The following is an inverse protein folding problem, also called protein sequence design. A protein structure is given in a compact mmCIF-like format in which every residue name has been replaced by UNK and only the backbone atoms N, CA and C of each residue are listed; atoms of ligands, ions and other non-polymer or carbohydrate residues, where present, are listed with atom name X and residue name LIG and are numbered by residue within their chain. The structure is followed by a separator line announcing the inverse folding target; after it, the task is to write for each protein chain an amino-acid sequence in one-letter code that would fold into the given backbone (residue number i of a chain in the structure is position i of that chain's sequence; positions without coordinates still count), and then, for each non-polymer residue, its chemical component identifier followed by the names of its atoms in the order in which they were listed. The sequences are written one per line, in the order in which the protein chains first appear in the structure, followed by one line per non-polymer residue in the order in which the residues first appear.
data_IF_120624092863
#
_entry.id   IF_120624092863
#
_cell.length_a   1.000
_cell.length_b   1.000
_cell.length_c   1.000
_cell.angle_alpha   90.00
_cell.angle_beta   90.00
_cell.angle_gamma   90.00
#
_symmetry.space_group_name_H-M   'P 1'
#
loop_
_entity.id
_entity.type
_entity.pdbx_description
1 polymer ?
#
# COMPACT_ATOMS: atom_id res chain seq x y z
N UNK A 1 52.16 -19.66 55.76
CA UNK A 1 50.84 -19.83 55.76
C UNK A 1 50.81 -18.71 55.06
N UNK A 2 50.18 -18.24 54.11
CA UNK A 2 49.69 -16.92 53.37
C UNK A 2 48.56 -17.74 52.66
N UNK A 3 47.47 -17.34 52.69
CA UNK A 3 46.27 -17.43 51.59
C UNK A 3 46.15 -16.21 51.46
N UNK A 4 46.02 -15.97 49.95
CA UNK A 4 45.78 -15.24 48.95
C UNK A 4 43.85 -15.34 48.23
N UNK A 5 42.92 -14.01 49.02
CA UNK A 5 41.79 -14.38 48.61
C UNK A 5 41.74 -13.39 47.15
N UNK A 6 40.91 -14.25 46.30
CA UNK A 6 40.92 -13.43 45.18
C UNK A 6 38.60 -13.23 45.23
N UNK A 7 38.79 -11.80 44.75
CA UNK A 7 37.44 -11.49 44.65
C UNK A 7 37.03 -11.12 43.59
N UNK A 8 36.21 -11.69 42.88
CA UNK A 8 35.54 -12.07 41.38
C UNK A 8 34.53 -11.05 41.35
N UNK A 9 34.42 -10.01 40.64
CA UNK A 9 33.55 -8.67 40.59
C UNK A 9 32.75 -9.25 39.47
N UNK A 10 31.82 -9.32 39.31
CA UNK A 10 30.89 -9.43 38.07
C UNK A 10 29.60 -8.37 37.95
N UNK A 11 30.22 -7.84 36.89
CA UNK A 11 30.01 -6.80 36.07
C UNK A 11 28.45 -7.16 35.46
N UNK A 12 27.31 -7.25 36.23
CA UNK A 12 25.86 -7.59 35.20
C UNK A 12 25.82 -6.04 34.54
N UNK A 13 25.94 -6.25 32.96
CA UNK A 13 25.26 -5.48 32.20
C UNK A 13 23.63 -5.08 32.06
N UNK A 14 23.13 -4.54 32.69
CA UNK A 14 22.05 -4.32 32.78
C UNK A 14 21.58 -3.78 30.98
N UNK A 15 20.81 -4.51 30.32
CA UNK A 15 20.73 -4.22 28.98
C UNK A 15 19.58 -3.45 29.23
N UNK A 16 19.10 -1.92 28.81
CA UNK A 16 18.07 -1.18 29.36
C UNK A 16 17.81 -1.38 27.73
N UNK A 17 16.45 -1.94 27.91
CA UNK A 17 15.79 -2.15 26.88
C UNK A 17 14.67 -0.78 27.03
N UNK A 18 14.69 -0.12 26.00
CA UNK A 18 13.93 1.27 26.19
C UNK A 18 12.74 0.81 25.53
N UNK A 19 11.89 1.03 26.52
CA UNK A 19 9.93 0.81 26.24
C UNK A 19 9.86 1.29 25.33
N UNK A 20 9.11 1.45 23.99
CA UNK A 20 8.91 2.08 23.04
C UNK A 20 7.18 2.95 23.68
N UNK A 21 6.89 4.11 23.75
CA UNK A 21 5.61 5.13 24.29
C UNK A 21 4.93 4.37 23.79
N UNK A 22 4.00 3.77 24.37
CA UNK A 22 2.43 3.15 24.27
C UNK A 22 2.09 4.60 23.66
N UNK A 23 1.49 3.58 22.50
CA UNK A 23 0.61 4.45 21.12
C UNK A 23 -0.69 5.57 21.75
N UNK A 24 -0.98 6.55 21.01
CA UNK A 24 -1.81 7.30 21.85
C UNK A 24 -3.46 6.92 20.68
N UNK A 25 -4.25 6.67 20.92
CA UNK A 25 -5.64 6.51 20.52
C UNK A 25 -6.53 8.42 20.83
N UNK A 26 -7.03 8.69 19.70
CA UNK A 26 -7.91 9.68 19.76
C UNK A 26 -9.03 9.47 20.67
N UNK A 27 -10.03 9.91 21.62
CA UNK A 27 -11.55 9.52 21.27
C UNK A 27 -11.81 9.57 20.49
N UNK A 28 -13.29 8.43 20.50
CA UNK A 28 -14.18 7.80 19.67
C UNK A 28 -15.11 9.25 19.16
N UNK A 29 -15.25 9.83 20.48
CA UNK A 29 -16.38 10.92 19.83
C UNK A 29 -15.38 12.44 19.84
N UNK A 30 -15.74 13.42 19.40
CA UNK A 30 -15.64 14.62 19.34
C UNK A 30 -14.11 14.56 17.85
N UNK A 31 -13.89 16.45 17.87
CA UNK A 31 -12.53 16.03 16.82
C UNK A 31 -11.77 16.04 17.54
N UNK A 32 -10.80 16.33 18.96
CA UNK A 32 -10.00 16.14 19.72
C UNK A 32 -9.00 14.95 18.87
N UNK A 33 -7.49 15.18 18.35
CA UNK A 33 -6.86 14.02 18.28
C UNK A 33 -6.08 14.95 18.67
N UNK A 34 -4.91 14.53 19.58
CA UNK A 34 -3.27 15.35 20.27
C UNK A 34 -2.77 15.28 19.37
N UNK A 35 -1.43 16.57 18.96
CA UNK A 35 -0.38 16.21 17.43
C UNK A 35 0.58 16.44 18.95
N UNK A 36 1.81 15.83 18.36
CA UNK A 36 3.20 16.13 18.06
C UNK A 36 4.44 17.19 17.47
N UNK A 37 4.96 17.80 18.08
CA UNK A 37 5.44 18.96 17.57
C UNK A 37 6.12 18.67 16.50
N UNK A 38 6.45 19.16 15.13
CA UNK A 38 7.26 18.19 13.87
C UNK A 38 9.19 18.42 14.52
N UNK A 39 9.27 19.78 15.18
CA UNK A 39 10.18 20.06 15.96
C UNK A 39 10.77 19.28 16.87
N UNK A 40 9.88 18.52 17.89
CA UNK A 40 10.49 17.45 18.78
C UNK A 40 10.54 15.96 17.82
N UNK A 41 9.82 16.00 16.60
CA UNK A 41 10.41 14.65 15.91
C UNK A 41 11.95 14.78 14.60
N UNK A 42 12.66 16.05 14.90
CA UNK A 42 13.52 16.96 14.45
C UNK A 42 13.56 16.73 12.87
N UNK A 43 12.00 17.63 12.44
CA UNK A 43 11.93 17.48 10.93
C UNK A 43 12.16 19.03 11.10
N UNK A 44 12.87 19.34 9.90
CA UNK A 44 13.24 20.71 9.24
C UNK A 44 11.93 21.65 8.54
N UNK A 45 11.99 22.78 9.12
CA UNK A 45 10.35 23.08 8.58
C UNK A 45 10.40 23.21 7.39
N UNK A 46 11.66 23.83 6.58
CA UNK A 46 11.63 23.81 4.99
C UNK A 46 11.63 22.92 4.20
N UNK A 47 12.05 20.84 4.88
CA UNK A 47 11.49 20.07 4.17
C UNK A 47 10.23 20.13 4.36
N UNK A 48 9.20 19.74 5.35
CA UNK A 48 8.19 19.99 5.77
C UNK A 48 7.19 20.87 4.68
N UNK A 49 7.60 22.10 4.42
CA UNK A 49 7.18 22.78 3.35
C UNK A 49 7.19 22.33 1.91
N UNK A 50 8.75 21.77 1.74
CA UNK A 50 8.95 21.19 0.00
C UNK A 50 7.86 20.34 -0.24
N UNK A 51 7.90 19.25 1.39
CA UNK A 51 6.60 18.21 0.96
C UNK A 51 5.27 18.61 1.19
N UNK A 52 4.63 19.75 1.45
CA UNK A 52 3.41 20.41 1.44
C UNK A 52 3.35 20.71 -0.28
N UNK A 53 4.45 21.58 -0.87
CA UNK A 53 4.39 22.05 -2.01
C UNK A 53 4.55 20.54 -2.86
N UNK A 54 4.85 19.87 -2.38
CA UNK A 54 4.74 18.76 -3.90
C UNK A 54 3.71 18.15 -3.63
N UNK A 55 2.87 17.98 -2.51
CA UNK A 55 1.50 17.33 -2.25
C UNK A 55 0.48 17.78 -2.93
N UNK A 56 0.39 19.15 -3.00
CA UNK A 56 -0.41 20.31 -3.57
C UNK A 56 -0.28 19.97 -4.83
N UNK A 57 1.49 19.91 -5.35
CA UNK A 57 1.28 20.08 -6.72
C UNK A 57 0.81 18.63 -7.71
N UNK A 58 1.10 17.25 -6.75
CA UNK A 58 0.39 16.31 -7.15
C UNK A 58 -1.13 15.95 -7.00
N UNK A 59 -1.89 17.05 -6.93
CA UNK A 59 -3.37 16.79 -6.32
C UNK A 59 -3.93 16.68 -5.64
N UNK A 60 -3.32 16.76 -4.34
CA UNK A 60 -3.62 15.97 -2.96
C UNK A 60 -4.84 17.03 -2.62
N UNK A 61 -5.23 16.47 -1.98
CA UNK A 61 -6.72 17.08 -0.89
C UNK A 61 -6.50 17.07 0.49
N UNK A 62 -6.08 16.12 1.31
CA UNK A 62 -5.74 15.96 2.47
C UNK A 62 -4.48 14.89 2.67
N UNK A 63 -3.56 15.12 3.51
CA UNK A 63 -2.23 14.52 4.25
C UNK A 63 -2.19 14.49 5.59
N UNK A 64 -2.12 13.35 5.79
CA UNK A 64 -2.25 13.21 7.20
C UNK A 64 -1.17 12.28 7.43
N UNK A 65 -0.22 12.81 8.77
CA UNK A 65 0.87 11.69 9.48
C UNK A 65 0.68 11.89 10.24
N UNK A 66 0.56 10.22 11.07
CA UNK A 66 0.55 9.84 12.45
C UNK A 66 1.99 9.45 12.95
N UNK A 67 2.68 10.02 13.90
CA UNK A 67 3.34 9.17 14.71
C UNK A 67 2.89 9.00 16.40
N UNK A 68 3.46 7.91 16.18
CA UNK A 68 2.64 7.46 18.16
C UNK A 68 1.43 7.39 17.98
N UNK A 69 0.68 7.53 17.02
CA UNK A 69 -0.43 7.56 16.88
C UNK A 69 -0.96 9.31 17.07
N UNK A 70 0.10 9.74 17.16
CA UNK A 70 -0.17 11.73 17.60
C UNK A 70 -0.37 12.08 15.50
N UNK A 71 -1.32 13.81 15.79
CA UNK A 71 -1.05 13.68 13.87
C UNK A 71 0.55 14.83 14.71
N UNK A 72 1.35 14.34 13.54
CA UNK A 72 2.14 14.84 13.05
C UNK A 72 2.35 16.06 12.12
N UNK A 73 1.73 15.33 11.30
CA UNK A 73 0.89 16.75 10.31
C UNK A 73 -0.15 16.10 10.21
N UNK A 74 -0.92 17.49 9.41
CA UNK A 74 -2.52 17.65 9.14
C UNK A 74 -2.22 18.67 8.02
N UNK A 75 -2.56 18.48 6.32
CA UNK A 75 -2.64 19.59 5.92
C UNK A 75 -4.15 19.21 4.59
N UNK A 76 -5.04 20.16 4.65
CA UNK A 76 -5.95 20.14 3.36
C UNK A 76 -5.67 21.09 2.95
N UNK A 77 -5.70 21.06 1.22
CA UNK A 77 -5.79 21.97 0.10
C UNK A 77 -6.64 22.41 -0.72
N UNK A 78 -6.47 23.52 -1.14
CA UNK A 78 -7.99 24.13 -1.99
C UNK A 78 -8.84 24.57 -1.07
N UNK A 79 -10.30 23.80 -1.11
CA UNK A 79 -11.34 23.78 -0.30
C UNK A 79 -11.72 22.70 0.47
N UNK A 80 -10.51 21.79 0.57
CA UNK A 80 -10.52 21.08 1.48
C UNK A 80 -10.62 21.25 2.85
N UNK A 81 -11.22 20.90 4.00
CA UNK A 81 -11.24 20.79 5.71
C UNK A 81 -11.07 18.94 5.97
N UNK A 82 -11.06 19.25 7.36
CA UNK A 82 -11.20 18.09 8.02
C UNK A 82 -12.29 17.75 8.23
N UNK A 83 -13.39 18.04 7.85
CA UNK A 83 -14.89 17.36 7.67
C UNK A 83 -15.22 17.37 5.99
N UNK A 84 -14.57 17.32 4.95
CA UNK A 84 -14.63 16.46 3.82
C UNK A 84 -14.93 15.13 3.61
N UNK A 85 -15.72 14.59 2.88
CA UNK A 85 -16.00 13.82 2.44
C UNK A 85 -14.94 13.67 1.10
N UNK A 86 -14.24 12.43 1.18
CA UNK A 86 -13.93 11.86 -0.24
C UNK A 86 -13.65 10.15 -0.41
N UNK A 87 -13.73 9.50 -1.54
CA UNK A 87 -13.67 8.07 -2.02
C UNK A 87 -12.38 7.70 -1.88
N UNK A 88 -12.33 6.36 -0.96
CA UNK A 88 -11.04 5.67 -1.05
C UNK A 88 -10.73 5.17 -2.15
N UNK A 89 -11.35 4.55 -3.36
CA UNK A 89 -11.53 3.99 -4.63
C UNK A 89 -10.93 2.52 -3.94
N UNK A 90 -9.88 2.04 -4.88
CA UNK A 90 -9.22 0.26 -3.78
C UNK A 90 -8.64 -0.02 -2.55
N UNK A 91 -8.37 1.29 -2.24
CA UNK A 91 -7.83 1.13 -0.39
C UNK A 91 -8.93 0.99 0.45
N UNK A 92 -10.43 0.97 0.16
CA UNK A 92 -11.39 0.51 0.77
C UNK A 92 -11.49 -1.31 0.77
N UNK A 93 -10.82 -2.07 -0.53
CA UNK A 93 -10.76 -2.87 -0.26
C UNK A 93 -10.14 -3.30 0.85
N UNK A 94 -8.86 -3.24 1.28
CA UNK A 94 -8.25 -3.30 3.07
C UNK A 94 -8.65 -3.36 3.83
N UNK A 95 -10.01 -2.52 4.24
CA UNK A 95 -11.09 -2.70 5.04
C UNK A 95 -12.37 -3.43 4.86
N UNK A 96 -11.86 -3.63 3.61
CA UNK A 96 -12.96 -4.79 3.11
C UNK A 96 -12.35 -6.17 4.01
N UNK A 97 -11.27 -6.41 4.07
CA UNK A 97 -10.43 -7.78 4.61
C UNK A 97 -10.59 -7.27 5.97
N UNK A 98 -10.57 -6.53 6.57
CA UNK A 98 -10.81 -6.50 8.10
C UNK A 98 -12.19 -6.56 8.24
N UNK A 99 -13.55 -6.28 7.49
CA UNK A 99 -14.69 -6.86 7.98
C UNK A 99 -15.11 -8.21 7.98
N UNK A 100 -14.47 -8.75 6.79
CA UNK A 100 -14.31 -10.30 6.39
C UNK A 100 -13.81 -10.85 7.68
N UNK A 101 -12.77 -10.57 8.31
CA UNK A 101 -12.38 -11.00 9.54
C UNK A 101 -13.08 -10.76 10.62
N UNK A 102 -13.89 -9.69 10.61
CA UNK A 102 -14.13 -9.31 11.64
C UNK A 102 -16.09 -10.08 12.03
N UNK A 103 -16.16 -10.13 10.76
CA UNK A 103 -17.25 -11.41 10.42
C UNK A 103 -17.09 -12.55 10.87
N UNK A 104 -15.90 -13.70 10.40
CA UNK A 104 -15.19 -14.31 10.77
C UNK A 104 -14.97 -14.63 12.31
N UNK A 105 -14.43 -13.85 12.81
CA UNK A 105 -14.73 -13.72 14.05
C UNK A 105 -15.83 -14.11 15.58
N UNK A 106 -16.76 -13.19 14.37
CA UNK A 106 -17.87 -13.53 14.99
C UNK A 106 -18.95 -14.53 14.72
N UNK A 107 -18.12 -15.42 13.57
CA UNK A 107 -18.55 -16.88 13.48
C UNK A 107 -19.90 -16.56 12.01
N UNK A 108 -20.28 -15.58 12.04
CA UNK A 108 -20.60 -15.38 10.42
C UNK A 108 -20.38 -16.07 8.99
N UNK A 109 -19.01 -16.07 9.34
CA UNK A 109 -18.55 -17.05 8.26
C UNK A 109 -16.89 -17.57 8.28
N UNK A 110 -16.74 -17.95 7.36
CA UNK A 110 -14.96 -18.86 7.61
C UNK A 110 -14.45 -18.39 6.17
N UNK A 111 -13.05 -18.06 5.86
CA UNK A 111 -12.35 -17.50 4.67
C UNK A 111 -12.70 -19.09 4.10
N UNK A 112 -12.56 -20.36 4.79
CA UNK A 112 -12.18 -21.32 4.08
C UNK A 112 -13.88 -22.15 3.19
N UNK A 113 -14.70 -21.51 3.79
CA UNK A 113 -15.81 -21.95 3.06
C UNK A 113 -16.11 -21.50 1.43
N UNK A 114 -16.84 -22.40 0.51
CA UNK A 114 -17.25 -22.37 -0.71
C UNK A 114 -17.80 -20.59 -0.89
N UNK A 115 -17.70 -19.79 -1.72
CA UNK A 115 -18.19 -18.76 -2.01
C UNK A 115 -20.21 -19.06 -2.09
N UNK A 116 -20.17 -20.53 -2.58
CA UNK A 116 -21.10 -20.95 -3.17
C UNK A 116 -22.49 -21.00 -2.29
N UNK A 117 -21.61 -20.97 -0.73
CA UNK A 117 -22.33 -21.24 0.56
C UNK A 117 -23.00 -20.45 0.64
N UNK A 118 -22.78 -18.87 0.49
CA UNK A 118 -23.90 -17.58 0.38
C UNK A 118 -23.89 -17.38 -0.61
N UNK A 119 -23.99 -17.35 -1.72
CA UNK A 119 -24.35 -16.69 -2.81
C UNK A 119 -25.33 -17.96 -3.81
N UNK A 120 -25.32 -18.91 -3.75
CA UNK A 120 -25.96 -19.92 -4.06
C UNK A 120 -25.39 -20.80 -5.33
N UNK A 121 -25.44 -21.97 -5.95
CA UNK A 121 -24.54 -22.35 -7.30
C UNK A 121 -24.86 -21.64 -8.09
N UNK A 122 -24.16 -22.00 -9.37
CA UNK A 122 -24.36 -20.70 -10.72
C UNK A 122 -24.21 -19.84 -10.56
N UNK A 123 -23.41 -18.94 -9.33
CA UNK A 123 -23.32 -17.16 -9.40
C UNK A 123 -21.86 -16.91 -10.58
N UNK A 124 -21.69 -17.81 -10.85
CA UNK A 124 -20.43 -18.00 -12.01
C UNK A 124 -20.71 -18.52 -13.25
N UNK A 125 -19.88 -18.41 -14.29
CA UNK A 125 -19.72 -19.20 -15.97
C UNK A 125 -18.99 -20.57 -15.61
N UNK A 126 -18.44 -20.71 -14.52
CA UNK A 126 -17.74 -21.70 -14.09
C UNK A 126 -18.25 -23.28 -14.01
N UNK A 127 -17.66 -23.92 -14.83
CA UNK A 127 -18.24 -25.73 -14.48
C UNK A 127 -18.36 -25.86 -12.83
N UNK A 128 -19.58 -26.47 -12.46
CA UNK A 128 -19.75 -26.15 -11.16
C UNK A 128 -18.64 -27.42 -10.20
N UNK A 129 -17.74 -28.31 -10.80
CA UNK A 129 -16.71 -28.50 -10.18
C UNK A 129 -15.65 -27.51 -9.44
N UNK A 130 -15.74 -26.78 -10.66
CA UNK A 130 -14.71 -25.66 -10.63
C UNK A 130 -15.06 -24.36 -9.57
N UNK A 131 -16.37 -24.02 -10.04
CA UNK A 131 -17.35 -22.89 -8.83
C UNK A 131 -16.96 -23.45 -7.54
N UNK A 132 -17.14 -24.64 -6.82
CA UNK A 132 -17.22 -24.80 -5.74
C UNK A 132 -15.90 -24.72 -5.15
N UNK A 133 -14.49 -24.58 -6.09
CA UNK A 133 -13.20 -24.61 -5.27
C UNK A 133 -13.26 -23.25 -5.01
N UNK A 134 -14.21 -22.00 -5.56
CA UNK A 134 -13.83 -21.14 -4.92
C UNK A 134 -14.40 -20.56 -4.03
N UNK A 135 -13.11 -20.13 -2.95
CA UNK A 135 -13.71 -19.91 -1.36
C UNK A 135 -13.46 -18.15 -1.12
N UNK A 136 -14.09 -18.12 -0.02
CA UNK A 136 -13.89 -16.71 0.04
C UNK A 136 -12.22 -16.19 0.39
N UNK A 137 -11.56 -17.28 0.83
CA UNK A 137 -9.93 -17.24 0.81
C UNK A 137 -9.69 -16.61 -0.76
N UNK A 138 -9.92 -16.93 -1.62
CA UNK A 138 -9.68 -17.05 -2.87
C UNK A 138 -9.80 -15.38 -3.25
N UNK A 139 -10.85 -14.80 -2.98
CA UNK A 139 -11.28 -13.19 -3.39
C UNK A 139 -10.64 -12.37 -2.58
N UNK A 140 -10.73 -13.31 -1.38
CA UNK A 140 -9.59 -11.54 -0.85
C UNK A 140 -8.40 -11.91 -0.76
N UNK A 141 -7.91 -13.03 -1.28
CA UNK A 141 -5.86 -13.41 -1.77
C UNK A 141 -6.13 -12.57 -2.99
N UNK A 142 -7.13 -12.54 -4.39
CA UNK A 142 -6.91 -11.90 -5.61
C UNK A 142 -6.66 -13.57 -6.36
N UNK A 143 -7.18 -14.41 -5.90
CA UNK A 143 -6.56 -15.92 -6.45
C UNK A 143 -7.62 -17.08 -7.09
N UNK A 144 -8.68 -16.18 -7.60
CA UNK A 144 -10.12 -16.93 -7.88
C UNK A 144 -10.17 -17.99 -8.90
N UNK A 145 -9.10 -17.35 -9.95
CA UNK A 145 -8.72 -17.95 -11.12
C UNK A 145 -10.11 -17.26 -12.12
N UNK A 146 -10.66 -16.85 -12.01
CA UNK A 146 -11.22 -16.20 -12.98
C UNK A 146 -10.97 -15.10 -13.99
N UNK A 147 -11.42 -14.97 -15.18
CA UNK A 147 -11.16 -14.34 -16.33
C UNK A 147 -10.95 -12.62 -15.20
N UNK A 148 -9.86 -12.07 -15.66
CA UNK A 148 -9.87 -10.48 -15.28
C UNK A 148 -9.50 -9.74 -16.90
N UNK A 149 -9.77 -10.48 -17.59
CA UNK A 149 -9.56 -9.56 -18.80
C UNK A 149 -11.09 -9.14 -19.15
N UNK A 150 -12.24 -10.05 -18.47
CA UNK A 150 -13.61 -9.31 -18.93
C UNK A 150 -13.62 -7.76 -18.47
N UNK A 151 -13.86 -7.07 -19.27
CA UNK A 151 -14.01 -5.68 -19.46
C UNK A 151 -14.85 -5.22 -18.44
N UNK A 152 -14.54 -4.87 -16.97
CA UNK A 152 -14.92 -4.09 -15.81
C UNK A 152 -15.08 -2.84 -16.47
N UNK A 153 -16.26 -2.50 -17.21
CA UNK A 153 -16.37 -1.15 -17.35
C UNK A 153 -16.53 -0.33 -15.86
N UNK A 154 -16.09 -0.06 -14.97
CA UNK A 154 -16.24 0.86 -13.80
C UNK A 154 -17.59 1.29 -13.36
N UNK A 155 -18.12 1.42 -14.57
CA UNK A 155 -20.06 1.37 -14.50
C UNK A 155 -20.70 0.10 -14.27
N UNK A 156 -19.93 -0.61 -15.10
CA UNK A 156 -20.82 -1.86 -15.25
C UNK A 156 -21.38 -2.90 -14.22
N UNK A 157 -20.63 -2.59 -13.09
CA UNK A 157 -20.87 -3.72 -11.83
C UNK A 157 -21.50 -4.74 -11.72
N UNK A 158 -20.87 -5.83 -12.86
CA UNK A 158 -21.56 -6.68 -13.29
C UNK A 158 -21.43 -7.94 -12.40
N UNK A 159 -22.84 -8.31 -12.28
CA UNK A 159 -22.83 -9.42 -10.68
C UNK A 159 -23.23 -10.46 -11.96
N UNK A 160 -23.61 -11.19 -13.04
CA UNK A 160 -24.02 -11.72 -13.95
C UNK A 160 -22.92 -13.19 -13.78
N UNK A 161 -23.83 -14.18 -13.57
CA UNK A 161 -22.79 -15.28 -14.01
C UNK A 161 -21.68 -15.11 -15.17
N UNK A 162 -22.38 -14.78 -16.41
CA UNK A 162 -21.31 -14.52 -17.64
C UNK A 162 -20.25 -13.23 -17.08
N UNK A 163 -20.15 -12.62 -16.29
CA UNK A 163 -18.92 -11.62 -15.89
C UNK A 163 -17.88 -12.50 -15.19
N UNK A 164 -18.16 -13.51 -14.52
CA UNK A 164 -17.13 -14.76 -13.73
C UNK A 164 -16.85 -16.00 -14.66
N UNK A 165 -16.09 -15.57 -15.66
CA UNK A 165 -15.48 -16.92 -16.75
C UNK A 165 -14.37 -17.54 -15.50
N UNK A 166 -14.41 -18.68 -16.30
CA UNK A 166 -13.54 -19.99 -15.47
C UNK A 166 -11.96 -19.53 -16.50
N UNK A 167 -10.96 -19.39 -15.94
CA UNK A 167 -9.48 -19.08 -16.53
C UNK A 167 -8.78 -19.90 -15.99
N UNK A 168 -8.60 -20.36 -14.47
CA UNK A 168 -7.50 -21.51 -13.82
C UNK A 168 -8.84 -21.98 -12.95
N UNK A 169 -7.83 -22.49 -11.98
CA UNK A 169 -8.68 -23.79 -10.87
C UNK A 169 -8.34 -22.32 -10.09
N UNK A 170 -9.02 -22.31 -8.87
CA UNK A 170 -8.89 -21.42 -7.61
C UNK A 170 -7.61 -21.54 -6.92
N UNK A 171 -6.95 -20.39 -6.75
CA UNK A 171 -5.64 -20.64 -6.01
C UNK A 171 -4.32 -20.76 -7.02
N UNK A 172 -4.28 -21.12 -8.36
CA UNK A 172 -3.54 -21.36 -9.61
C UNK A 172 -3.17 -20.52 -9.77
N UNK A 173 -3.67 -19.19 -10.21
CA UNK A 173 -2.75 -17.94 -10.03
C UNK A 173 -3.52 -16.46 -9.68
N UNK A 174 -2.52 -15.81 -9.31
CA UNK A 174 -3.07 -13.83 -8.72
C UNK A 174 -3.13 -13.36 -10.20
N UNK A 175 -4.58 -12.68 -9.41
CA UNK A 175 -5.10 -11.37 -10.77
C UNK A 175 -5.94 -10.72 -9.94
N UNK A 176 -5.76 -9.26 -9.57
CA UNK A 176 -5.88 -8.33 -9.22
C UNK A 176 -7.45 -7.92 -9.85
N UNK A 177 -8.34 -8.33 -9.68
CA UNK A 177 -9.82 -8.61 -9.93
C UNK A 177 -11.19 -7.93 -9.00
N UNK A 178 -11.54 -6.34 -9.75
CA UNK A 178 -11.91 -6.24 -8.87
C UNK A 178 -14.06 -6.66 -8.81
N UNK A 179 -14.47 -7.43 -9.87
CA UNK A 179 -16.14 -8.34 -9.86
C UNK A 179 -15.71 -9.46 -8.50
N UNK A 180 -14.93 -9.93 -8.45
CA UNK A 180 -14.86 -11.22 -7.17
C UNK A 180 -14.85 -10.16 -6.28
N UNK A 181 -14.01 -9.20 -6.31
CA UNK A 181 -13.92 -8.75 -4.86
C UNK A 181 -15.23 -8.09 -3.89
N UNK A 182 -16.01 -7.18 -5.73
CA UNK A 182 -17.20 -6.64 -5.25
C UNK A 182 -18.15 -7.76 -4.28
N UNK A 183 -18.09 -8.63 -4.99
CA UNK A 183 -18.95 -10.03 -4.59
C UNK A 183 -18.55 -9.87 -2.87
N UNK A 184 -17.45 -10.39 -2.68
CA UNK A 184 -16.85 -10.02 -1.12
C UNK A 184 -17.62 -9.65 -0.24
N UNK A 185 -18.61 -8.12 -0.93
CA UNK A 185 -18.90 -7.18 -0.33
C UNK A 185 -20.99 -8.16 0.06
N UNK A 186 -20.92 -8.59 -1.00
CA UNK A 186 -22.50 -9.25 -0.77
C UNK A 186 -22.27 -10.45 -0.27
N UNK A 187 -21.16 -11.56 0.43
CA UNK A 187 -20.85 -12.47 1.09
C UNK A 187 -20.90 -12.00 2.11
N UNK A 188 -20.39 -11.15 2.81
CA UNK A 188 -20.43 -10.54 4.37
C UNK A 188 -21.83 -10.01 4.91
N UNK A 189 -22.40 -9.25 3.37
CA UNK A 189 -23.93 -8.64 4.08
C UNK A 189 -24.62 -10.33 4.06
N UNK A 190 -24.87 -11.14 3.15
CA UNK A 190 -25.80 -12.34 3.47
C UNK A 190 -25.05 -13.21 4.60
N UNK A 191 -23.90 -13.46 4.99
CA UNK A 191 -23.32 -13.67 6.17
C UNK A 191 -23.72 -13.37 7.55
N UNK A 192 -24.23 -12.08 7.65
CA UNK A 192 -24.15 -11.45 8.69
C UNK A 192 -25.87 -11.07 8.83
N UNK A 193 -26.26 -10.74 7.80
CA UNK A 193 -28.24 -10.42 7.44
C UNK A 193 -27.61 -8.80 7.61
N UNK A 194 -26.80 -7.99 7.75
CA UNK A 194 -26.65 -6.15 7.84
C UNK A 194 -26.20 -6.09 6.42
N UNK A 195 -26.74 -4.84 5.59
CA UNK A 195 -26.10 -4.34 4.87
C UNK A 195 -24.62 -3.94 5.73
N UNK A 196 -23.55 -3.59 4.49
CA UNK A 196 -22.28 -3.00 5.06
C UNK A 196 -21.75 -2.26 5.78
N UNK A 197 -22.68 -1.11 4.99
CA UNK A 197 -22.07 0.03 5.93
C UNK A 197 -23.06 -0.02 7.45
N UNK A 198 -23.85 -0.75 7.85
CA UNK A 198 -24.09 -0.42 9.14
C UNK A 198 -23.30 -1.89 10.01
N UNK A 199 -22.99 -3.17 8.74
CA UNK A 199 -22.33 -3.87 9.76
C UNK A 199 -20.37 -3.36 10.46
N UNK A 200 -19.75 -2.54 9.04
CA UNK A 200 -18.99 -1.53 9.20
C UNK A 200 -18.73 -0.53 10.62
N UNK A 201 -20.01 -0.05 10.58
CA UNK A 201 -20.08 0.96 11.83
C UNK A 201 -20.24 0.45 13.05
N UNK A 202 -21.22 -0.89 12.75
CA UNK A 202 -21.54 -0.78 14.11
C UNK A 202 -19.95 -2.15 15.07
N UNK A 203 -19.82 -2.76 14.29
CA UNK A 203 -18.37 -3.35 14.75
C UNK A 203 -17.13 -2.70 14.55
N UNK A 204 -16.49 -2.21 13.65
CA UNK A 204 -15.99 -1.00 13.53
C UNK A 204 -15.78 0.39 14.21
N UNK A 205 -16.37 1.05 13.24
CA UNK A 205 -16.60 3.10 13.74
C UNK A 205 -17.14 2.92 14.66
N UNK A 206 -18.10 2.50 15.24
CA UNK A 206 -18.01 3.12 16.75
C UNK A 206 -17.04 2.59 18.24
N UNK A 207 -16.20 1.55 17.50
CA UNK A 207 -15.35 1.37 18.45
C UNK A 207 -14.26 1.79 18.40
N UNK A 208 -14.07 2.29 16.94
CA UNK A 208 -12.33 3.53 17.11
C UNK A 208 -12.86 5.05 16.17
N UNK A 209 -13.88 5.66 16.33
CA UNK A 209 -14.64 6.48 15.75
C UNK A 209 -14.51 7.04 14.19
N UNK A 210 -14.95 5.90 13.94
CA UNK A 210 -15.12 6.36 12.59
C UNK A 210 -16.38 6.42 11.66
N UNK A 211 -16.51 7.74 11.07
CA UNK A 211 -18.08 7.69 10.70
C UNK A 211 -18.37 7.84 9.02
N UNK A 212 -17.12 6.58 8.26
CA UNK A 212 -17.98 6.94 6.85
C UNK A 212 -18.74 5.74 6.29
N UNK A 213 -19.47 5.42 4.97
CA UNK A 213 -20.37 5.01 4.40
C UNK A 213 -19.75 4.14 3.52
N UNK A 214 -20.52 3.40 2.82
CA UNK A 214 -20.50 2.38 1.80
C UNK A 214 -21.31 2.84 0.69
N UNK A 215 -20.93 3.57 -0.27
CA UNK A 215 -21.31 4.15 -1.25
C UNK A 215 -21.48 3.27 -3.05
N UNK A 216 -21.74 2.46 -3.77
CA UNK A 216 -21.74 1.58 -5.03
C UNK A 216 -20.48 1.05 -4.87
N UNK A 217 -19.82 0.31 -3.61
CA UNK A 217 -19.10 -0.69 -3.32
C UNK A 217 -17.44 0.20 -3.20
N UNK A 218 -17.68 1.12 -3.20
CA UNK A 218 -16.70 2.04 -2.21
C UNK A 218 -16.56 2.76 -1.20
N UNK A 219 -16.18 2.62 -0.25
CA UNK A 219 -16.02 3.61 0.89
C UNK A 219 -15.71 5.24 0.96
N UNK A 220 -16.63 6.39 1.82
CA UNK A 220 -16.04 7.66 1.62
C UNK A 220 -16.21 8.06 2.96
N UNK A 221 -15.34 8.66 3.13
CA UNK A 221 -14.63 9.23 5.12
C UNK A 221 -14.00 10.15 4.84
N UNK A 222 -13.60 10.94 5.81
CA UNK A 222 -12.68 12.03 6.40
C UNK A 222 -11.09 11.45 6.03
N UNK A 223 -10.24 11.95 6.14
CA UNK A 223 -8.76 11.92 5.97
C UNK A 223 -9.08 11.59 7.55
N UNK A 224 -9.03 11.88 8.30
CA UNK A 224 -8.66 11.62 9.54
C UNK A 224 -9.46 10.07 10.23
N UNK A 225 -10.53 9.97 9.37
CA UNK A 225 -11.13 8.85 9.48
C UNK A 225 -10.27 7.12 8.56
N UNK A 226 -9.56 7.61 7.84
CA UNK A 226 -9.02 6.69 7.30
C UNK A 226 -7.68 7.08 8.17
N UNK A 227 -7.01 7.24 8.91
CA UNK A 227 -6.09 7.83 9.64
C UNK A 227 -6.24 7.07 11.41
N UNK A 228 -7.84 7.01 11.32
CA UNK A 228 -8.19 6.06 12.60
C UNK A 228 -8.00 4.26 12.03
N UNK A 229 -8.12 4.21 10.52
CA UNK A 229 -8.21 2.66 10.02
C UNK A 229 -6.81 2.58 10.01
N UNK A 230 -6.03 3.19 9.97
CA UNK A 230 -4.87 3.21 10.02
C UNK A 230 -3.96 2.75 11.06
N UNK A 231 -4.31 4.00 12.08
CA UNK A 231 -3.73 3.78 13.58
C UNK A 231 -4.62 2.03 14.07
N UNK A 232 -5.67 1.87 14.08
CA UNK A 232 -6.01 0.61 14.57
C UNK A 232 -5.34 -0.75 13.64
N UNK A 233 -4.74 -0.79 13.07
CA UNK A 233 -4.24 -1.75 12.02
C UNK A 233 -3.01 -1.62 12.75
N UNK A 234 -2.35 -0.81 12.63
CA UNK A 234 -1.07 -0.24 13.44
C UNK A 234 -1.04 -1.13 14.90
N UNK A 235 -1.88 -0.74 15.55
CA UNK A 235 -2.25 -1.30 16.72
C UNK A 235 -2.36 -2.78 17.13
N UNK A 236 -2.61 -3.41 15.86
CA UNK A 236 -2.67 -5.12 15.65
C UNK A 236 -3.88 -5.07 16.20
N UNK A 237 -5.19 -4.26 15.42
CA UNK A 237 -6.67 -4.36 15.92
C UNK A 237 -7.28 -3.89 17.42
N UNK A 238 -6.56 -3.23 18.15
CA UNK A 238 -6.74 -2.65 19.65
C UNK A 238 -7.13 -1.15 19.38
N UNK A 239 -7.65 -0.71 19.98
CA UNK A 239 -7.91 0.79 20.19
C UNK A 239 -8.00 1.02 22.07
N UNK A 240 -7.16 1.98 21.96
CA UNK A 240 -6.95 2.22 23.55
C UNK A 240 -6.22 0.78 23.98
N UNK A 241 -7.74 0.67 25.29
CA UNK A 241 -7.45 -0.58 26.20
C UNK A 241 -8.40 -1.76 25.72
N UNK A 242 -9.26 -1.56 24.37
CA UNK A 242 -10.23 -2.21 24.25
C UNK A 242 -9.90 -3.26 22.44
N UNK A 243 -9.62 -3.97 22.79
CA UNK A 243 -9.00 -5.49 21.62
C UNK A 243 -10.37 -5.27 20.98
N UNK A 244 -10.26 -4.79 19.42
CA UNK A 244 -11.81 -4.16 19.22
C UNK A 244 -11.63 -5.34 18.04
N UNK A 245 -10.49 -6.27 17.34
CA UNK A 245 -10.36 -7.64 16.53
C UNK A 245 -9.62 -8.43 17.72
N UNK A 246 -10.48 -9.59 18.06
CA UNK A 246 -9.29 -10.19 19.08
C UNK A 246 -8.96 -11.82 18.84
N UNK A 247 -9.03 -11.96 16.72
CA UNK A 247 -9.04 -12.72 16.15
C UNK A 247 -7.30 -12.51 15.71
N UNK A 248 -6.14 -11.93 16.51
CA UNK A 248 -5.01 -11.56 16.34
C UNK A 248 -4.19 -12.43 15.13
N UNK A 249 -4.77 -13.72 15.23
CA UNK A 249 -3.92 -14.51 14.25
C UNK A 249 -4.61 -14.18 12.79
N UNK A 250 -5.59 -14.23 12.49
CA UNK A 250 -6.12 -13.59 10.84
C UNK A 250 -5.65 -12.17 10.92
N UNK A 251 -5.03 -11.35 12.42
CA UNK A 251 -4.85 -9.51 11.92
C UNK A 251 -3.71 -9.64 11.12
N UNK A 252 -2.69 -10.71 11.88
CA UNK A 252 -1.08 -11.04 11.53
C UNK A 252 -1.50 -11.24 9.89
N UNK A 253 -2.32 -12.54 9.84
CA UNK A 253 -2.32 -13.39 8.45
C UNK A 253 -2.63 -12.56 7.22
N UNK A 254 -3.54 -11.25 7.44
CA UNK A 254 -3.73 -10.61 6.88
C UNK A 254 -2.44 -9.81 6.18
N UNK A 255 -1.86 -9.67 6.71
CA UNK A 255 -0.48 -8.65 6.52
C UNK A 255 0.93 -9.66 6.12
N UNK A 256 1.10 -10.80 5.55
CA UNK A 256 1.74 -11.71 5.25
C UNK A 256 1.44 -12.21 3.85
N UNK A 257 2.46 -12.71 2.89
CA UNK A 257 2.13 -13.17 2.05
C UNK A 257 1.31 -14.19 1.69
N UNK A 258 0.71 -14.28 1.17
CA UNK A 258 -0.57 -14.99 1.44
C UNK A 258 -1.23 -16.32 0.28
N UNK A 259 -0.28 -16.41 -0.83
CA UNK A 259 -0.28 -17.08 -1.62
C UNK A 259 1.25 -16.81 -2.66
N UNK A 260 1.91 -17.61 -3.13
CA UNK A 260 3.20 -18.03 -3.63
C UNK A 260 3.06 -17.16 -5.28
N UNK A 261 2.33 -16.55 -5.65
CA UNK A 261 2.57 -16.18 -6.96
C UNK A 261 2.47 -14.35 -6.85
N UNK A 262 2.44 -13.89 -5.92
CA UNK A 262 2.28 -12.68 -5.52
C UNK A 262 2.43 -12.26 -4.08
N UNK A 263 3.78 -12.25 -3.67
CA UNK A 263 4.22 -11.85 -2.13
C UNK A 263 3.73 -10.85 -1.73
N UNK A 264 4.37 -9.62 -2.75
CA UNK A 264 3.73 -8.41 -1.94
C UNK A 264 1.62 -8.04 -1.87
N UNK A 265 1.05 -9.20 -1.79
CA UNK A 265 -0.23 -9.39 -1.59
C UNK A 265 -0.54 -10.45 -0.36
N UNK A 266 -1.91 -9.58 0.36
CA UNK A 266 -1.55 -10.68 1.52
C UNK A 266 -3.28 -10.48 1.62
N UNK A 267 -4.40 -10.64 2.39
CA UNK A 267 -5.95 -10.23 2.58
C UNK A 267 -6.14 -8.71 2.15
N UNK A 268 -6.01 -8.79 1.40
CA UNK A 268 -6.40 -7.39 0.35
C UNK A 268 -5.50 -6.32 0.72
N UNK A 269 -4.70 -6.84 1.37
CA UNK A 269 -3.12 -5.47 1.70
C UNK A 269 -2.03 -5.85 0.72
N UNK A 270 -1.95 -4.36 0.45
CA UNK A 270 -0.02 -4.47 -0.59
C UNK A 270 0.59 -4.40 0.51
N UNK A 271 1.90 -4.88 0.44
CA UNK A 271 3.00 -5.47 1.13
C UNK A 271 4.38 -5.00 0.79
N UNK A 272 4.98 -4.35 1.05
CA UNK A 272 6.43 -3.60 0.84
C UNK A 272 7.47 -4.51 0.95
N UNK A 273 8.73 -4.87 0.84
CA UNK A 273 9.98 -5.34 1.10
C UNK A 273 10.34 -7.05 0.84
N UNK A 274 8.99 -6.98 0.09
CA UNK A 274 8.98 -8.44 -0.72
C UNK A 274 9.82 -8.43 -2.47
N UNK A 275 10.90 -10.02 -1.98
CA UNK A 275 11.58 -9.94 -3.24
C UNK A 275 11.39 -10.03 -4.70
N UNK A 276 9.61 -9.99 -4.74
CA UNK A 276 9.23 -9.98 -6.02
C UNK A 276 7.60 -9.38 -6.00
N UNK A 277 7.16 -8.89 -7.11
CA UNK A 277 5.66 -8.32 -6.94
C UNK A 277 4.83 -8.53 -8.60
N UNK A 278 3.61 -8.74 -8.36
CA UNK A 278 3.04 -8.19 -9.47
C UNK A 278 1.94 -7.13 -9.52
N UNK A 279 1.62 -6.63 -10.53
CA UNK A 279 0.61 -5.47 -10.67
C UNK A 279 -0.63 -5.53 -11.32
N UNK A 280 -1.67 -4.92 -11.00
CA UNK A 280 -2.68 -5.18 -11.71
C UNK A 280 -2.77 -5.28 -13.29
N UNK A 281 -3.64 -6.12 -13.88
CA UNK A 281 -3.78 -6.30 -14.91
C UNK A 281 -2.44 -6.98 -15.64
N UNK A 282 -1.59 -7.17 -15.34
CA UNK A 282 -0.42 -7.93 -15.18
C UNK A 282 -0.11 -8.99 -14.73
N UNK A 283 0.53 -10.14 -16.16
CA UNK A 283 0.70 -11.91 -15.36
C UNK A 283 2.27 -11.86 -14.99
N UNK A 284 3.16 -10.38 -15.67
CA UNK A 284 4.53 -10.73 -14.95
C UNK A 284 5.02 -10.17 -13.77
N UNK A 285 5.98 -10.77 -13.09
CA UNK A 285 6.68 -10.84 -12.53
C UNK A 285 7.79 -9.95 -12.58
N UNK A 286 7.74 -8.74 -10.86
CA UNK A 286 8.91 -7.93 -11.12
C UNK A 286 9.60 -7.56 -9.94
N UNK A 287 11.22 -7.72 -9.96
CA UNK A 287 12.20 -8.18 -8.99
C UNK A 287 12.07 -6.69 -8.07
N UNK A 288 12.38 -7.37 -6.82
CA UNK A 288 11.90 -6.27 -5.65
C UNK A 288 11.25 -6.02 -4.86
N UNK A 289 11.26 -4.64 -3.85
CA UNK A 289 10.19 -4.41 -3.46
C UNK A 289 9.13 -3.53 -4.21
N UNK A 290 7.82 -3.53 -3.98
CA UNK A 290 6.84 -2.94 -4.58
C UNK A 290 7.04 -1.24 -4.41
N UNK A 291 7.92 -0.45 -3.49
CA UNK A 291 8.14 0.94 -3.32
C UNK A 291 9.49 0.87 -2.18
N UNK A 292 10.51 0.83 -3.10
CA UNK A 292 11.90 0.82 -2.95
C UNK A 292 12.48 1.45 -2.21
N UNK A 293 11.83 2.95 -2.14
CA UNK A 293 12.41 4.24 -1.26
C UNK A 293 11.33 4.12 -0.02
N UNK A 294 9.79 3.19 0.38
CA UNK A 294 10.15 2.65 1.64
C UNK A 294 10.02 1.70 2.36
N UNK A 295 9.77 2.29 3.83
CA UNK A 295 10.59 0.93 4.67
C UNK A 295 9.97 -0.46 4.44
N UNK A 296 10.90 -1.29 4.51
CA UNK A 296 10.76 -3.03 4.04
C UNK A 296 9.38 -3.48 4.81
N UNK A 297 9.30 -3.21 6.48
CA UNK A 297 8.12 -3.52 6.64
C UNK A 297 6.52 -2.78 6.77
N UNK A 298 6.09 -1.84 5.49
CA UNK A 298 5.67 -1.23 5.50
C UNK A 298 4.30 -2.14 4.56
N UNK A 299 3.24 -1.63 5.26
CA UNK A 299 2.45 -2.31 4.05
C UNK A 299 0.97 -1.09 3.89
N UNK A 300 -0.26 -1.80 2.89
CA UNK A 300 -0.40 -0.69 2.60
C UNK A 300 -2.21 -1.10 2.10
N UNK A 301 -2.86 0.04 2.36
CA UNK A 301 -4.21 0.33 1.44
C UNK A 301 -3.72 1.05 0.34
N UNK A 302 -4.08 0.67 -0.77
CA UNK A 302 -3.87 1.32 -2.59
C UNK A 302 -4.84 1.56 -3.31
N UNK A 303 -5.46 2.40 -3.54
CA UNK A 303 -6.31 3.10 -4.59
C UNK A 303 -6.16 4.02 -5.51
N UNK A 304 -6.85 3.79 -6.37
CA UNK A 304 -6.81 4.77 -7.76
C UNK A 304 -7.11 6.38 -7.46
N UNK A 305 -6.14 7.06 -8.24
CA UNK A 305 -5.87 8.25 -7.95
C UNK A 305 -5.27 8.40 -6.68
N UNK A 306 -4.44 7.35 -6.53
CA UNK A 306 -3.55 7.45 -5.01
C UNK A 306 -4.15 8.15 -3.79
N UNK A 307 -5.58 7.49 -3.49
CA UNK A 307 -5.93 7.48 -2.32
C UNK A 307 -4.79 6.04 -1.54
N UNK A 308 -4.46 6.62 -0.68
CA UNK A 308 -2.87 5.29 0.17
C UNK A 308 -3.15 5.87 1.72
N UNK A 309 -3.01 4.50 2.33
CA UNK A 309 -2.78 4.72 3.58
C UNK A 309 -1.31 3.52 4.01
N UNK A 310 -0.50 4.36 4.32
CA UNK A 310 0.21 3.91 4.35
C UNK A 310 0.74 3.04 5.96
N UNK A 311 1.42 2.11 6.31
CA UNK A 311 1.47 2.04 7.62
C UNK A 311 2.52 1.11 8.18
N UNK A 312 3.22 1.67 8.86
CA UNK A 312 5.26 1.27 9.07
C UNK A 312 4.99 0.64 10.93
N UNK A 313 5.07 -0.25 10.94
CA UNK A 313 5.29 -0.79 12.24
C UNK A 313 6.66 -0.61 12.96
N UNK A 314 7.67 -1.01 12.64
CA UNK A 314 8.91 -0.24 13.26
C UNK A 314 9.27 1.21 13.58
N UNK A 315 8.12 1.97 12.85
CA UNK A 315 8.45 3.52 12.98
C UNK A 315 6.86 3.63 13.65
N UNK A 316 6.32 3.41 13.84
CA UNK A 316 4.64 3.60 14.41
C UNK A 316 4.17 4.87 13.74
N UNK A 317 4.26 4.27 12.40
CA UNK A 317 3.90 5.55 11.68
C UNK A 317 2.57 5.24 10.56
N UNK A 318 1.70 5.99 10.64
CA UNK A 318 0.86 5.94 9.57
C UNK A 318 0.93 7.10 8.67
N UNK A 319 0.50 7.00 7.32
CA UNK A 319 0.41 8.16 6.89
C UNK A 319 -0.66 8.20 5.70
N UNK A 320 -1.67 8.95 5.14
CA UNK A 320 -2.86 8.90 4.69
C UNK A 320 -2.90 10.35 3.30
N UNK A 321 -3.19 10.04 2.47
CA UNK A 321 -3.27 11.05 1.05
C UNK A 321 -4.95 10.70 0.80
N UNK A 322 -5.57 11.66 0.58
CA UNK A 322 -6.90 12.03 -0.35
C UNK A 322 -6.25 12.44 -1.44
N UNK A 323 -6.75 12.13 -2.47
CA UNK A 323 -6.30 13.18 -4.07
C UNK A 323 -6.87 13.08 -5.17
N UNK A 324 -6.46 13.63 -5.94
CA UNK A 324 -6.54 13.44 -7.37
C UNK A 324 -5.99 12.85 -7.92
N UNK A 325 -5.73 11.85 -9.25
CA UNK A 325 -4.45 11.49 -9.94
C UNK A 325 -2.86 12.41 -9.79
N UNK A 326 -2.33 11.59 -9.12
CA UNK A 326 -1.16 11.93 -8.67
C UNK A 326 0.19 11.78 -10.33
N UNK A 327 -0.40 11.28 -11.30
CA UNK A 327 0.62 11.55 -12.77
C UNK A 327 1.34 10.31 -12.56
N UNK A 328 0.73 8.92 -12.75
CA UNK A 328 0.76 7.60 -12.97
C UNK A 328 -0.27 6.50 -13.07
N UNK A 329 0.18 6.17 -14.50
CA UNK A 329 -1.10 5.15 -14.83
C UNK A 329 -0.91 4.11 -14.60
N UNK A 330 -0.98 3.52 -13.48
CA UNK A 330 -0.56 2.30 -12.74
C UNK A 330 -1.49 2.10 -11.63
N UNK A 331 -2.73 1.16 -11.46
CA UNK A 331 -3.17 0.99 -10.30
C UNK A 331 -1.94 0.31 -9.19
N UNK A 332 -2.15 0.11 -7.98
CA UNK A 332 -0.93 0.12 -6.99
C UNK A 332 0.29 0.12 -6.49
N UNK A 333 1.06 0.75 -8.08
CA UNK A 333 2.68 1.68 -7.67
C UNK A 333 2.17 2.59 -8.80
N UNK A 334 2.40 4.02 -8.19
CA UNK A 334 2.54 4.75 -8.51
C UNK A 334 3.97 5.70 -8.69
N UNK A 335 4.82 6.53 -9.15
CA UNK A 335 5.83 7.36 -9.45
C UNK A 335 5.24 8.39 -7.84
N UNK A 336 4.53 8.28 -7.98
CA UNK A 336 4.01 9.35 -6.77
C UNK A 336 4.52 8.58 -5.45
N UNK A 337 4.36 7.12 -5.13
CA UNK A 337 4.58 6.53 -3.87
C UNK A 337 6.33 6.81 -3.33
N UNK A 338 7.18 6.65 -4.42
CA UNK A 338 8.46 6.92 -4.27
C UNK A 338 9.32 8.43 -3.97
N UNK A 339 8.44 9.15 -5.01
CA UNK A 339 8.95 10.61 -4.73
C UNK A 339 8.41 11.06 -3.55
N UNK A 340 7.22 10.67 -2.48
CA UNK A 340 6.53 10.81 -1.41
C UNK A 340 7.61 10.47 -0.32
N UNK A 341 8.00 8.67 -0.71
CA UNK A 341 8.61 8.32 0.44
C UNK A 341 10.01 9.10 0.74
N UNK A 342 11.09 9.40 -0.22
CA UNK A 342 11.90 10.11 -0.57
C UNK A 342 11.93 10.87 0.34
N UNK A 343 10.72 11.89 0.46
CA UNK A 343 10.68 13.01 0.56
C UNK A 343 10.34 12.91 2.43
N UNK A 344 9.53 11.61 2.71
CA UNK A 344 9.45 11.08 4.11
C UNK A 344 10.34 10.90 4.94
N UNK A 345 11.65 10.16 4.48
CA UNK A 345 12.77 9.75 4.62
C UNK A 345 14.08 11.01 5.06
N UNK A 346 13.37 11.79 4.15
CA UNK A 346 14.44 13.02 4.41
C UNK A 346 13.99 14.35 5.02
N UNK A 347 12.94 13.98 5.58
CA UNK A 347 12.57 15.01 7.18
C UNK A 347 13.05 15.97 7.87
N UNK A 348 14.47 14.66 8.81
CA UNK A 348 14.88 15.15 9.68
C UNK A 348 16.26 16.72 9.22
N UNK A 349 16.52 17.19 10.36
CA UNK A 349 17.36 18.20 10.04
C UNK A 349 19.01 17.33 9.93
N UNK A 350 19.64 18.16 9.09
CA UNK A 350 21.24 17.98 9.15
C UNK A 350 21.86 19.22 10.34
N UNK A 351 22.63 18.71 11.32
CA UNK A 351 23.36 19.77 11.95
C UNK A 351 24.13 20.59 11.06
N UNK A 352 23.72 21.92 11.17
CA UNK A 352 24.62 23.05 10.39
C UNK A 352 26.26 22.65 11.03
N UNK A 353 27.23 22.26 10.28
CA UNK A 353 28.41 21.60 10.86
C UNK A 353 29.24 20.62 9.81
N UNK A 354 28.34 19.84 9.51
CA UNK A 354 29.44 18.76 8.65
C UNK A 354 28.70 19.93 6.92
N UNK A 355 29.88 20.19 6.53
CA UNK A 355 30.40 20.17 4.63
C UNK A 355 29.94 18.67 4.52
N UNK A 356 28.44 18.53 4.35
CA UNK A 356 28.12 17.47 3.32
C UNK A 356 28.48 18.37 2.00
N UNK A 357 28.67 17.47 1.40
CA UNK A 357 29.36 17.36 -0.40
C UNK A 357 27.54 16.92 -0.41
N UNK A 358 26.94 18.49 -1.21
CA UNK A 358 25.67 18.07 -1.82
C UNK A 358 25.36 17.20 -2.13
N UNK A 359 23.80 16.72 -1.23
CA UNK A 359 23.74 15.00 -2.04
C UNK A 359 23.00 15.71 -3.31
N UNK A 360 24.05 14.91 -4.48
CA UNK A 360 23.62 14.84 -5.78
C UNK A 360 22.22 13.67 -5.55
N UNK A 361 21.06 14.27 -6.30
CA UNK A 361 19.64 13.34 -6.02
C UNK A 361 20.21 11.97 -6.38
N UNK A 362 19.96 11.42 -5.11
CA UNK A 362 20.18 9.82 -4.97
C UNK A 362 18.62 9.79 -6.39
N UNK A 363 17.94 10.37 -7.13
CA UNK A 363 17.08 9.97 -8.20
C UNK A 363 18.19 9.59 -8.91
N UNK A 364 17.62 8.57 -9.59
CA UNK A 364 17.67 8.42 -11.58
C UNK A 364 17.07 9.31 -11.94
N UNK A 365 17.41 10.26 -12.85
CA UNK A 365 16.19 11.39 -13.87
C UNK A 365 16.58 11.04 -15.26
N UNK A 366 15.73 10.54 -15.79
CA UNK A 366 15.35 9.97 -17.32
C UNK A 366 14.84 11.59 -17.90
N UNK A 367 15.43 12.16 -19.19
CA UNK A 367 14.53 13.34 -20.03
C UNK A 367 15.35 13.04 -21.76
N UNK A 368 14.63 13.64 -22.28
CA UNK A 368 13.40 13.98 -22.43
C UNK A 368 12.46 12.90 -22.24
N UNK A 369 11.24 12.82 -22.22
CA UNK A 369 10.13 11.93 -21.59
C UNK A 369 8.40 12.43 -21.90
N UNK A 370 8.13 12.29 -22.99
CA UNK A 370 8.30 11.46 -24.06
C UNK A 370 9.90 11.73 -24.84
N UNK A 371 10.57 10.76 -24.89
CA UNK A 371 11.91 10.64 -26.06
C UNK A 371 11.46 10.55 -27.43
N UNK A 372 12.43 11.06 -28.70
CA UNK A 372 11.85 11.16 -29.75
C UNK A 372 13.67 10.06 -30.35
N UNK A 373 14.66 11.16 -30.19
CA UNK A 373 15.81 10.26 -30.63
C UNK A 373 17.01 9.90 -29.66
N UNK A 374 16.94 10.82 -28.52
CA UNK A 374 17.52 10.11 -27.40
C UNK A 374 17.17 10.34 -25.99
N UNK A 375 17.45 9.39 -24.98
CA UNK A 375 17.05 9.99 -23.60
C UNK A 375 18.76 10.05 -22.90
N UNK A 376 18.59 11.21 -21.90
CA UNK A 376 19.42 11.38 -21.18
C UNK A 376 19.26 10.75 -19.87
N UNK A 377 20.12 10.01 -19.12
CA UNK A 377 20.42 9.45 -17.79
C UNK A 377 21.36 10.67 -16.95
N UNK A 378 20.96 11.11 -16.10
CA UNK A 378 21.28 11.42 -14.80
C UNK A 378 21.40 10.46 -13.54
N UNK A 379 22.58 10.00 -12.74
CA UNK A 379 22.17 9.35 -12.09
C UNK A 379 23.46 9.30 -10.77
N UNK A 380 23.23 9.09 -9.80
CA UNK A 380 23.74 9.49 -8.46
C UNK A 380 25.27 9.09 -8.12
N UNK A 381 25.08 7.92 -8.70
CA UNK A 381 26.74 7.07 -9.37
C UNK A 381 27.09 6.50 -10.78
N UNK A 382 28.30 6.56 -10.84
CA UNK A 382 28.52 5.69 -12.37
C UNK A 382 27.56 4.31 -13.07
N UNK A 383 26.99 4.20 -14.08
CA UNK A 383 26.10 3.49 -14.25
C UNK A 383 27.08 2.35 -15.21
N UNK A 384 26.97 0.91 -14.87
CA UNK A 384 27.45 -0.51 -15.13
C UNK A 384 26.46 -0.57 -16.40
N UNK A 385 25.59 -0.96 -15.99
CA UNK A 385 24.74 -0.63 -17.31
C UNK A 385 23.34 -0.05 -17.55
N UNK A 386 22.86 -0.02 -18.43
CA UNK A 386 21.38 0.22 -18.44
C UNK A 386 20.61 -0.47 -19.06
N UNK A 387 19.20 -1.20 -19.39
CA UNK A 387 18.84 -2.30 -20.18
C UNK A 387 17.01 -1.57 -20.06
N UNK A 388 16.58 -2.24 -21.05
CA UNK A 388 15.06 -1.55 -21.41
C UNK A 388 14.18 -2.37 -21.91
N UNK A 389 13.27 -2.42 -21.28
CA UNK A 389 12.38 -3.90 -21.29
C UNK A 389 10.81 -2.91 -21.98
N UNK A 390 10.48 -3.81 -23.04
CA UNK A 390 9.02 -3.65 -23.51
C UNK A 390 8.13 -4.08 -22.06
N UNK A 391 6.80 -3.87 -21.88
CA UNK A 391 5.84 -3.71 -20.91
C UNK A 391 5.52 -5.42 -21.19
N UNK A 392 5.88 -5.68 -21.53
CA UNK A 392 5.49 -7.25 -21.68
C UNK A 392 6.79 -8.34 -21.65
N UNK A 393 7.38 -7.34 -20.99
CA UNK A 393 8.85 -7.92 -20.52
C UNK A 393 9.80 -8.64 -21.27
N UNK A 394 10.03 -8.41 -22.84
CA UNK A 394 10.87 -8.19 -23.35
C UNK A 394 12.32 -7.43 -23.48
N UNK A 395 13.42 -8.16 -23.96
CA UNK A 395 14.37 -7.23 -23.67
C UNK A 395 14.19 -6.24 -25.37
N UNK A 396 14.05 -4.71 -25.28
CA UNK A 396 14.16 -3.81 -25.93
C UNK A 396 15.61 -3.58 -26.72
N UNK A 397 16.38 -2.98 -25.47
CA UNK A 397 17.53 -2.66 -25.72
C UNK A 397 18.52 -2.79 -24.62
N UNK A 398 20.10 -2.87 -24.48
CA UNK A 398 20.80 -3.15 -23.50
C UNK A 398 21.88 -2.05 -23.50
N UNK A 399 22.45 -0.74 -22.77
CA UNK A 399 23.96 0.03 -22.98
C UNK A 399 24.15 -0.82 -21.75
N UNK A 400 25.87 0.10 -21.89
CA UNK A 400 27.30 -0.23 -21.09
C UNK A 400 26.79 1.19 -19.87
N UNK A 401 27.82 1.64 -19.16
CA UNK A 401 27.44 2.55 -18.47
C UNK A 401 27.33 4.01 -19.33
N UNK A 402 26.27 4.14 -20.26
CA UNK A 402 26.40 5.22 -20.62
C UNK A 402 24.92 5.56 -19.92
N UNK A 403 25.42 7.72 -20.19
CA UNK A 403 24.71 8.46 -19.91
C UNK A 403 23.49 8.94 -20.94
N UNK A 404 23.89 8.61 -22.47
CA UNK A 404 22.91 9.16 -23.78
C UNK A 404 23.22 7.66 -24.64
N UNK A 405 21.48 7.66 -24.15
CA UNK A 405 20.58 6.46 -24.92
C UNK A 405 20.46 6.75 -26.35
N UNK A 406 20.41 5.85 -27.68
CA UNK A 406 20.17 6.39 -28.45
C UNK A 406 18.94 5.55 -28.89
N UNK A 407 17.61 5.88 -28.80
CA UNK A 407 16.33 5.53 -28.89
C UNK A 407 15.87 5.75 -30.64
N UNK A 408 15.65 6.40 -31.22
CA UNK A 408 15.75 6.62 -32.80
C UNK A 408 15.31 5.26 -33.47
N UNK A 409 15.29 4.17 -33.06
CA UNK A 409 14.77 2.95 -33.59
C UNK A 409 14.05 1.95 -32.71
N UNK A 410 13.84 2.46 -31.76
CA UNK A 410 12.94 1.79 -31.20
C UNK A 410 11.14 2.46 -31.08
N UNK A 411 10.54 1.36 -31.62
CA UNK A 411 9.25 1.75 -31.60
C UNK A 411 8.48 2.40 -30.62
N UNK A 412 7.77 3.19 -31.38
CA UNK A 412 6.66 3.66 -30.15
C UNK A 412 6.04 3.19 -29.18
N UNK A 413 6.05 3.79 -27.84
CA UNK A 413 5.63 3.17 -26.85
C UNK A 413 5.97 3.11 -25.29
N UNK A 414 5.69 3.12 -24.60
CA UNK A 414 5.57 2.62 -23.05
C UNK A 414 6.71 1.85 -22.71
N UNK A 415 7.87 1.93 -21.75
CA UNK A 415 8.99 0.73 -21.92
C UNK A 415 9.60 1.20 -20.15
N UNK A 416 10.02 -0.03 -19.66
CA UNK A 416 10.58 0.48 -18.39
C UNK A 416 12.24 0.43 -18.48
N UNK A 417 12.94 1.32 -18.57
CA UNK A 417 14.00 1.93 -17.98
C UNK A 417 14.93 0.97 -16.34
N UNK A 418 15.77 0.23 -17.11
CA UNK A 418 16.46 -0.19 -15.64
C UNK A 418 17.81 0.26 -15.69
N UNK A 419 18.73 0.89 -14.84
CA UNK A 419 19.79 1.26 -14.41
C UNK A 419 20.79 0.62 -13.29
N UNK A 420 21.64 -0.23 -13.63
CA UNK A 420 22.36 -0.37 -12.80
C UNK A 420 23.75 0.34 -12.68
N UNK A 421 23.88 0.55 -11.03
CA UNK A 421 24.70 1.35 -10.52
C UNK A 421 26.18 0.65 -10.25
N UNK A 422 27.43 1.17 -10.26
CA UNK A 422 28.61 0.71 -9.82
C UNK A 422 28.57 0.78 -8.35
N UNK A 423 27.76 1.06 -7.60
CA UNK A 423 27.31 0.51 -6.17
C UNK A 423 26.44 -1.15 -6.09
N UNK A 424 26.39 -1.03 -7.39
CA UNK A 424 25.48 -2.49 -7.11
C UNK A 424 23.99 -1.85 -7.08
N UNK A 425 23.54 -0.84 -6.67
CA UNK A 425 22.48 -0.73 -6.61
C UNK A 425 21.42 -0.57 -8.16
N UNK A 426 20.67 -0.81 -8.05
CA UNK A 426 19.61 -0.32 -9.54
C UNK A 426 18.45 0.02 -9.62
N UNK A 427 18.15 1.24 -10.55
CA UNK A 427 17.06 1.93 -10.78
C UNK A 427 16.16 1.82 -11.51
N UNK A 428 15.15 2.60 -11.62
CA UNK A 428 14.07 2.30 -12.48
C UNK A 428 13.23 3.00 -13.01
N UNK A 429 12.93 3.50 -14.06
CA UNK A 429 11.95 4.41 -14.74
C UNK A 429 11.87 4.21 -15.80
N UNK A 430 9.90 4.36 -15.84
CA UNK A 430 8.92 4.14 -17.38
C UNK A 430 9.23 4.93 -17.86
N UNK A 431 9.52 5.46 -19.01
CA UNK A 431 9.64 6.02 -20.28
C UNK A 431 9.23 6.12 -21.70
N UNK A 432 8.32 7.00 -21.74
CA UNK A 432 7.54 6.92 -23.46
C UNK A 432 8.44 7.31 -24.40
N UNK A 433 8.36 6.73 -25.25
CA UNK A 433 9.13 6.69 -27.16
C UNK A 433 8.38 7.19 -27.40
N UNK A 434 7.91 8.76 -28.40
CA UNK A 434 7.05 9.04 -29.37
C UNK A 434 7.91 9.72 -30.35
N UNK A 435 7.98 9.22 -31.57
CA UNK A 435 8.43 9.75 -33.11
C UNK A 435 7.51 10.93 -33.47
#
# INVERSE_FOLDING_TARGET
MRSTLLLLLCCTWLNATFAQAPLYFPPVEGPEWANIPQDSLGWCPEKVDSLLAFAESKGTKSLLILKDGRIALEAYFGSYTADSLWYWASAGKSLMGVMVGLAQEDGHLSIQQPVSDFMGEGWSSCPPEKEALIQVFHQITMTTGLDDSIEEDAASNCFEPECFQYLADAGERWAYHNAPYRFVQDVVEEATGLNLTLFTRLRLGNRIGMKGAWFNYIYFSTARDMARFGLFNLAEGRWGDDQVMTDTAYHAAMRQPAQPHNPAYGYLWWLNGQSSFLLPGLQATFPGPLIPEAPSDMYAALGANDQKIYIVPSQNLVVVRQGLDAGGIAPAASSFDNELWSRLSGLACNPVGAEQRLPHSNALRVYPNPATEFIQISSPAPITSTTLWTLEGRLAAQWGGQLLLPVGQIPDGLYLLQTTLSTGETMQQQIMIAH
#
